data_IF_933042725818
#
_entry.id   IF_933042725818
#
_cell.length_a   1.000
_cell.length_b   1.000
_cell.length_c   1.000
_cell.angle_alpha   90.00
_cell.angle_beta   90.00
_cell.angle_gamma   90.00
#
_symmetry.space_group_name_H-M   'P 1'
#
loop_
_entity.id
_entity.type
_entity.pdbx_description
1 polymer ?
#
# COMPACT_ATOMS: atom_id res chain seq x y z
N UNK A 1 40.68 30.27 21.59
CA UNK A 1 38.88 30.21 21.88
C UNK A 1 39.00 29.25 20.46
N UNK A 2 38.27 28.43 21.12
CA UNK A 2 37.60 27.27 20.35
C UNK A 2 35.81 28.19 19.32
N UNK A 3 36.02 27.53 18.07
CA UNK A 3 34.70 28.64 17.28
C UNK A 3 32.77 27.58 17.80
N UNK A 4 32.24 27.99 18.14
CA UNK A 4 31.13 27.28 18.52
C UNK A 4 29.68 27.24 17.28
N UNK A 5 29.77 26.07 16.85
CA UNK A 5 28.74 25.73 16.17
C UNK A 5 27.79 26.37 16.31
N UNK A 6 27.23 27.59 15.75
CA UNK A 6 25.78 27.79 15.45
C UNK A 6 24.29 27.18 15.19
N UNK A 7 24.58 26.54 14.09
CA UNK A 7 23.39 25.91 13.96
C UNK A 7 24.09 24.06 13.53
N UNK A 8 23.27 23.43 14.90
CA UNK A 8 23.82 22.38 15.27
C UNK A 8 22.34 21.65 15.06
N UNK A 9 22.68 20.78 13.72
CA UNK A 9 21.43 20.03 13.60
C UNK A 9 20.65 19.07 14.24
N UNK A 10 19.33 19.24 14.65
CA UNK A 10 18.70 18.70 14.97
C UNK A 10 18.46 17.12 15.22
N UNK A 11 18.44 16.27 16.42
CA UNK A 11 18.15 14.40 16.17
C UNK A 11 17.30 14.33 15.35
N UNK A 12 17.19 13.52 14.42
CA UNK A 12 15.67 13.41 13.57
C UNK A 12 15.76 11.77 13.54
N UNK A 13 16.31 11.22 14.44
CA UNK A 13 16.24 9.15 14.23
C UNK A 13 14.75 9.16 14.38
N UNK A 14 13.93 9.57 15.48
CA UNK A 14 12.46 9.58 15.89
C UNK A 14 12.17 9.54 15.28
N UNK A 15 12.11 10.18 13.92
CA UNK A 15 11.42 10.62 12.94
C UNK A 15 11.42 10.09 11.32
N UNK A 16 12.40 9.14 11.49
CA UNK A 16 12.77 8.68 9.81
C UNK A 16 12.20 7.56 10.11
N UNK A 17 11.54 6.92 9.24
CA UNK A 17 10.49 5.90 9.17
C UNK A 17 11.64 4.80 7.84
N UNK A 18 11.57 3.51 7.36
CA UNK A 18 12.02 2.31 6.94
C UNK A 18 11.19 3.17 5.38
N UNK A 19 11.86 2.95 4.70
CA UNK A 19 11.53 2.83 3.30
C UNK A 19 10.05 1.51 3.33
N UNK A 20 9.81 0.57 3.55
CA UNK A 20 8.82 -0.01 3.37
C UNK A 20 8.07 0.48 4.70
N UNK A 21 8.38 0.83 5.85
CA UNK A 21 6.51 2.07 6.34
C UNK A 21 6.42 2.68 5.12
N UNK A 22 7.05 3.38 5.01
CA UNK A 22 6.67 5.05 4.22
C UNK A 22 5.81 4.10 2.31
N UNK A 23 6.33 2.67 2.39
CA UNK A 23 5.98 2.16 1.19
C UNK A 23 3.85 1.76 1.61
N UNK A 24 4.23 1.22 3.07
CA UNK A 24 3.19 1.04 3.49
C UNK A 24 2.03 1.95 3.60
N UNK A 25 2.18 2.93 4.47
CA UNK A 25 1.96 4.41 4.70
C UNK A 25 1.07 4.81 3.45
N UNK A 26 1.84 4.68 2.11
CA UNK A 26 1.27 5.36 0.68
C UNK A 26 0.27 4.86 0.13
N UNK A 27 0.55 3.21 -0.39
CA UNK A 27 0.38 1.92 -0.63
C UNK A 27 -1.00 2.00 -0.55
N UNK A 28 -1.12 1.25 0.96
CA UNK A 28 -2.75 0.47 1.25
C UNK A 28 -3.81 1.46 1.25
N UNK A 29 -3.45 2.92 1.43
CA UNK A 29 -4.39 3.73 1.11
C UNK A 29 -5.16 3.50 0.04
N UNK A 30 -4.36 3.99 -0.49
CA UNK A 30 -4.12 3.98 -2.53
C UNK A 30 -4.71 2.79 -3.06
N UNK A 31 -4.48 1.74 -2.46
CA UNK A 31 -4.78 0.59 -3.33
C UNK A 31 -6.23 -0.16 -2.61
N UNK A 32 -6.53 0.47 -1.65
CA UNK A 32 -8.03 0.14 -1.11
C UNK A 32 -9.15 0.98 -1.58
N UNK A 33 -8.44 2.11 -1.71
CA UNK A 33 -9.30 3.15 -2.24
C UNK A 33 -9.44 2.97 -3.58
N UNK A 34 -8.82 2.41 -5.01
CA UNK A 34 -8.78 1.98 -6.56
C UNK A 34 -10.09 0.79 -5.92
N UNK A 35 -9.83 -0.30 -5.11
CA UNK A 35 -10.65 -1.26 -5.18
C UNK A 35 -11.83 -0.77 -4.73
N UNK A 36 -12.09 0.17 -3.89
CA UNK A 36 -13.47 0.75 -3.54
C UNK A 36 -14.17 1.23 -4.50
N UNK A 37 -13.27 2.15 -5.51
CA UNK A 37 -14.44 2.91 -6.96
C UNK A 37 -14.30 2.09 -7.79
N UNK A 38 -13.94 0.59 -8.10
CA UNK A 38 -14.57 -0.20 -9.47
C UNK A 38 -15.72 -1.32 -8.73
N UNK A 39 -15.20 -1.69 -7.06
CA UNK A 39 -17.04 -2.34 -6.36
C UNK A 39 -17.63 -2.22 -6.76
N UNK A 40 -18.56 -1.47 -7.45
CA UNK A 40 -19.71 -1.15 -8.43
C UNK A 40 -20.15 -1.71 -9.32
N UNK A 41 -19.00 -1.82 -10.47
CA UNK A 41 -18.80 -1.94 -11.81
C UNK A 41 -18.80 -3.87 -11.83
N UNK A 42 -18.70 -4.20 -10.54
CA UNK A 42 -18.96 -5.84 -10.42
C UNK A 42 -19.64 -6.66 -9.31
N UNK A 43 -20.55 -5.79 -9.09
CA UNK A 43 -21.91 -5.95 -8.12
C UNK A 43 -22.59 -7.62 -9.03
N UNK A 44 -22.61 -7.71 -10.26
CA UNK A 44 -23.61 -8.94 -10.59
C UNK A 44 -21.98 -9.91 -11.38
N UNK A 45 -20.68 -9.89 -10.96
CA UNK A 45 -19.84 -10.72 -11.59
C UNK A 45 -19.47 -11.37 -10.75
N UNK A 46 -19.94 -12.51 -10.45
CA UNK A 46 -19.37 -13.59 -9.19
C UNK A 46 -18.75 -14.51 -9.84
N UNK A 47 -17.81 -14.09 -11.07
CA UNK A 47 -16.28 -14.64 -11.45
C UNK A 47 -15.62 -13.54 -11.37
N UNK A 48 -15.44 -12.62 -10.81
CA UNK A 48 -14.65 -11.66 -10.27
C UNK A 48 -14.40 -11.20 -8.47
N UNK A 49 -15.71 -12.12 -7.89
CA UNK A 49 -15.22 -11.53 -6.44
C UNK A 49 -14.56 -12.70 -5.57
N UNK A 50 -13.82 -13.28 -6.35
CA UNK A 50 -12.99 -14.18 -5.53
C UNK A 50 -11.36 -13.05 -5.38
N UNK A 51 -11.47 -12.53 -6.69
CA UNK A 51 -10.46 -11.32 -6.99
C UNK A 51 -10.57 -10.29 -5.90
N UNK A 52 -11.66 -9.73 -6.34
CA UNK A 52 -12.11 -8.62 -4.72
C UNK A 52 -11.77 -9.11 -3.52
N UNK A 53 -11.61 -10.31 -2.88
CA UNK A 53 -12.21 -10.76 -1.74
C UNK A 53 -10.77 -11.02 -1.64
N UNK A 54 -9.80 -12.23 -2.20
CA UNK A 54 -7.90 -12.18 -2.52
C UNK A 54 -7.50 -10.24 -2.59
N UNK A 55 -7.50 -9.57 -3.11
CA UNK A 55 -7.32 -8.32 -3.12
C UNK A 55 -7.29 -7.28 -1.63
N UNK A 56 -8.87 -6.93 -0.86
CA UNK A 56 -8.95 -7.04 0.03
C UNK A 56 -7.77 -8.04 1.21
N UNK A 57 -7.71 -8.96 1.32
CA UNK A 57 -7.34 -10.04 2.03
C UNK A 57 -5.57 -9.31 1.66
N UNK A 58 -5.29 -9.20 0.88
CA UNK A 58 -3.50 -8.90 0.69
C UNK A 58 -3.29 -7.04 0.91
N UNK A 59 -4.48 -6.41 0.96
CA UNK A 59 -4.88 -4.98 1.61
C UNK A 59 -4.47 -5.21 3.06
N UNK A 60 -5.39 -6.04 3.99
CA UNK A 60 -5.18 -5.99 5.34
C UNK A 60 -3.70 -7.21 5.41
N UNK A 61 -3.21 -8.02 4.91
CA UNK A 61 -2.12 -8.46 5.67
C UNK A 61 -0.73 -7.68 5.41
N UNK A 62 -0.42 -6.84 4.07
CA UNK A 62 0.40 -5.64 3.69
C UNK A 62 0.88 -4.86 5.49
N UNK A 63 -0.73 -4.52 6.37
CA UNK A 63 -0.94 -3.85 7.03
C UNK A 63 -0.53 -4.67 8.71
N UNK A 64 -1.14 -6.04 8.82
CA UNK A 64 -0.45 -6.93 9.62
C UNK A 64 0.99 -7.60 9.24
N UNK A 65 1.50 -7.43 8.24
CA UNK A 65 2.69 -7.73 8.23
C UNK A 65 3.86 -6.74 8.63
N UNK A 66 3.68 -5.65 8.37
CA UNK A 66 4.32 -4.60 9.01
C UNK A 66 3.99 -4.10 10.29
N UNK A 67 2.70 -4.50 11.18
CA UNK A 67 2.97 -4.74 12.73
C UNK A 67 3.83 -6.09 13.27
N UNK A 68 4.15 -6.80 12.21
CA UNK A 68 4.85 -8.35 12.94
C UNK A 68 6.35 -7.82 12.57
N UNK A 69 7.09 -6.75 12.08
CA UNK A 69 7.87 -6.58 11.43
C UNK A 69 8.47 -7.36 10.33
N UNK A 70 7.39 -7.65 9.79
CA UNK A 70 7.97 -8.97 8.27
C UNK A 70 7.94 -7.76 6.98
N UNK A 71 8.89 -6.86 6.82
CA UNK A 71 8.73 -5.51 6.79
C UNK A 71 8.40 -6.23 4.84
N UNK A 72 9.53 -7.12 4.25
CA UNK A 72 9.31 -7.31 3.14
C UNK A 72 8.04 -8.09 2.34
N UNK A 73 7.42 -8.91 3.38
CA UNK A 73 6.48 -9.49 3.39
C UNK A 73 5.23 -7.97 3.19
N UNK A 74 5.16 -7.28 3.90
CA UNK A 74 4.10 -6.34 3.63
C UNK A 74 4.60 -6.34 2.12
N UNK A 75 5.71 -5.58 1.66
CA UNK A 75 5.80 -4.80 0.30
C UNK A 75 5.32 -5.39 -0.53
N UNK A 76 5.35 -7.01 0.21
CA UNK A 76 5.12 -8.08 -1.47
C UNK A 76 3.46 -8.13 -1.18
N UNK A 77 2.65 -7.94 -0.16
CA UNK A 77 1.11 -7.72 -0.14
C UNK A 77 0.78 -6.99 -0.69
N UNK A 78 0.91 -5.93 -0.44
CA UNK A 78 0.72 -4.55 -1.19
C UNK A 78 0.79 -4.77 -2.69
N UNK A 79 2.13 -5.27 -2.95
CA UNK A 79 2.12 -5.32 -4.38
C UNK A 79 1.48 -6.25 -5.50
N UNK A 80 1.24 -7.36 -4.71
CA UNK A 80 0.16 -8.66 -5.30
C UNK A 80 -1.21 -7.82 -4.95
N UNK A 81 -1.55 -7.06 -3.93
CA UNK A 81 -2.76 -6.49 -4.06
C UNK A 81 -2.98 -5.44 -5.01
N UNK A 82 -2.21 -4.56 -5.20
CA UNK A 82 -2.14 -3.25 -6.55
C UNK A 82 -2.08 -4.40 -7.63
N UNK A 83 -1.44 -5.15 -8.08
CA UNK A 83 -1.38 -6.21 -9.20
C UNK A 83 -3.14 -6.52 -9.59
N UNK A 84 -3.35 -7.18 -8.68
CA UNK A 84 -5.12 -7.83 -9.11
C UNK A 84 -5.92 -6.68 -8.93
N UNK A 85 -5.69 -5.40 -8.22
CA UNK A 85 -6.98 -3.96 -8.43
C UNK A 85 -6.94 -3.68 -10.03
N UNK A 86 -5.37 -3.31 -10.26
CA UNK A 86 -5.16 -3.41 -11.57
C UNK A 86 -5.45 -4.15 -13.09
N UNK A 87 -5.57 -5.68 -12.69
CA UNK A 87 -6.36 -6.38 -13.13
C UNK A 87 -7.63 -5.99 -13.51
N UNK A 88 -8.19 -5.81 -12.42
CA UNK A 88 -9.87 -5.46 -12.54
C UNK A 88 -9.87 -4.64 -12.82
N UNK A 89 -9.08 -3.09 -13.10
CA UNK A 89 -9.49 -2.12 -13.65
C UNK A 89 -9.36 -2.02 -15.46
N UNK A 90 -8.43 -3.07 -15.70
CA UNK A 90 -7.90 -3.32 -16.96
C UNK A 90 -8.98 -4.09 -17.61
N UNK A 91 -9.83 -5.08 -16.95
CA UNK A 91 -10.96 -5.62 -17.66
C UNK A 91 -12.30 -4.96 -17.40
N UNK A 92 -12.42 -3.76 -16.95
CA UNK A 92 -13.31 -2.62 -17.49
C UNK A 92 -12.67 -1.59 -18.57
N UNK A 93 -11.91 -1.88 -19.17
CA UNK A 93 -11.13 -0.77 -19.76
C UNK A 93 -10.82 0.16 -18.85
N UNK A 94 -10.62 0.46 -17.82
CA UNK A 94 -10.65 1.63 -17.32
C UNK A 94 -8.74 1.31 -16.69
N UNK A 95 -8.11 2.66 -16.81
CA UNK A 95 -6.97 2.93 -16.93
C UNK A 95 -5.86 2.13 -15.60
N UNK A 96 -4.96 1.63 -15.31
CA UNK A 96 -4.42 1.40 -14.26
C UNK A 96 -4.14 2.57 -13.43
N UNK A 97 -4.32 2.64 -11.94
CA UNK A 97 -4.03 3.83 -11.01
C UNK A 97 -2.68 3.52 -10.05
N UNK A 98 -1.98 4.33 -10.63
CA UNK A 98 -0.68 4.28 -9.87
C UNK A 98 -0.62 6.04 -9.45
#
# INVERSE_FOLDING_TARGET
MLTECLDKPSDNSDKIKSVSVQMIEKYVPMVRKALEEIRPLYNDSKEFQEVFENAKLYIDDAENFLKQGKDENAVLSIGYADGLVDALRIAKGIDPKM
#
